data_IF_910171120153
#
_entry.id   IF_910171120153
#
_cell.length_a   1.000
_cell.length_b   1.000
_cell.length_c   1.000
_cell.angle_alpha   90.00
_cell.angle_beta   90.00
_cell.angle_gamma   90.00
#
_symmetry.space_group_name_H-M   'P 1'
#
loop_
_entity.id
_entity.type
_entity.pdbx_description
1 polymer ?
#
# COMPACT_ATOMS: atom_id res chain seq x y z
N UNK A 1 46.71 -23.37 -72.45
CA UNK A 1 46.65 -22.56 -72.98
C UNK A 1 46.08 -21.33 -71.30
N UNK A 2 47.08 -20.82 -71.44
CA UNK A 2 47.87 -19.93 -69.97
C UNK A 2 47.11 -18.39 -70.55
N UNK A 3 46.28 -17.86 -69.92
CA UNK A 3 45.66 -16.49 -70.06
C UNK A 3 46.51 -15.78 -68.87
N UNK A 4 47.32 -14.81 -70.12
CA UNK A 4 47.86 -14.13 -69.73
C UNK A 4 47.30 -12.35 -69.32
N UNK A 5 46.97 -12.22 -68.06
CA UNK A 5 46.99 -11.00 -67.20
C UNK A 5 47.03 -9.85 -67.68
N UNK A 6 46.58 -8.85 -68.20
CA UNK A 6 47.37 -8.01 -69.10
C UNK A 6 47.31 -6.98 -67.57
N UNK A 7 48.68 -6.31 -66.83
CA UNK A 7 48.96 -5.55 -65.71
C UNK A 7 48.12 -4.36 -66.57
N UNK A 8 47.02 -3.75 -65.72
CA UNK A 8 46.41 -2.57 -66.02
C UNK A 8 47.80 -1.13 -65.74
N UNK A 9 48.41 -0.49 -67.08
CA UNK A 9 49.15 0.53 -66.66
C UNK A 9 48.20 1.68 -66.05
N UNK A 10 48.44 2.12 -65.10
CA UNK A 10 48.24 2.78 -64.24
C UNK A 10 48.65 4.34 -64.38
N UNK A 11 48.21 5.16 -65.15
CA UNK A 11 48.73 6.66 -65.19
C UNK A 11 49.12 7.37 -63.94
N UNK A 12 50.13 7.98 -63.53
CA UNK A 12 50.42 9.11 -62.26
C UNK A 12 49.52 9.65 -62.32
N UNK A 13 48.06 10.14 -63.37
CA UNK A 13 47.21 11.21 -63.24
C UNK A 13 45.91 10.08 -62.40
N UNK A 14 46.28 8.86 -62.76
CA UNK A 14 44.89 7.65 -62.04
C UNK A 14 45.79 7.57 -60.33
N UNK A 15 46.98 7.82 -60.13
CA UNK A 15 47.50 7.35 -58.70
C UNK A 15 46.93 8.62 -57.74
N UNK A 16 47.39 9.93 -58.68
CA UNK A 16 47.22 10.74 -57.27
C UNK A 16 45.42 11.18 -57.41
N UNK A 17 44.61 10.55 -58.32
CA UNK A 17 43.20 10.21 -57.72
C UNK A 17 42.53 9.71 -56.44
N UNK A 18 43.15 8.77 -56.91
CA UNK A 18 43.40 7.43 -56.17
C UNK A 18 43.62 7.43 -54.66
N UNK A 19 44.78 8.42 -54.59
CA UNK A 19 45.12 8.71 -52.90
C UNK A 19 44.59 10.27 -52.27
N UNK A 20 44.40 11.01 -53.50
CA UNK A 20 43.00 11.69 -52.85
C UNK A 20 41.49 11.45 -52.37
N UNK A 21 41.28 10.46 -53.39
CA UNK A 21 40.07 9.59 -52.63
C UNK A 21 40.19 8.80 -51.53
N UNK A 22 41.39 8.08 -51.20
CA UNK A 22 41.50 7.46 -49.94
C UNK A 22 42.29 8.43 -48.98
N UNK A 23 42.57 9.76 -49.33
CA UNK A 23 42.56 10.65 -48.18
C UNK A 23 41.19 10.96 -47.73
N UNK A 24 40.12 10.81 -48.77
CA UNK A 24 38.76 11.82 -48.49
C UNK A 24 38.12 10.74 -47.79
N UNK A 25 38.79 9.33 -48.27
CA UNK A 25 38.04 8.56 -47.43
C UNK A 25 37.77 8.18 -45.83
N UNK A 26 39.07 8.16 -46.15
CA UNK A 26 40.00 8.57 -44.61
C UNK A 26 38.95 9.58 -43.63
N UNK A 27 39.02 11.04 -44.10
CA UNK A 27 38.74 11.81 -43.00
C UNK A 27 36.81 11.29 -42.58
N UNK A 28 36.12 10.51 -44.08
CA UNK A 28 34.98 10.90 -43.78
C UNK A 28 34.72 9.44 -42.79
N UNK A 29 35.06 8.51 -43.19
CA UNK A 29 35.11 7.28 -41.86
C UNK A 29 35.86 8.24 -40.75
N UNK A 30 36.44 8.73 -40.50
CA UNK A 30 36.96 9.04 -39.36
C UNK A 30 36.09 10.10 -38.12
N UNK A 31 35.61 11.19 -39.18
CA UNK A 31 34.66 12.33 -38.56
C UNK A 31 33.02 11.14 -38.33
N UNK A 32 32.76 10.35 -39.20
CA UNK A 32 31.56 8.96 -38.99
C UNK A 32 31.92 8.67 -37.70
N UNK A 33 33.15 8.19 -37.98
CA UNK A 33 32.84 7.55 -36.29
C UNK A 33 33.26 8.15 -35.03
N UNK A 34 34.01 9.44 -35.23
CA UNK A 34 33.88 10.31 -33.95
C UNK A 34 32.77 11.39 -34.13
N UNK A 35 31.63 11.23 -34.69
CA UNK A 35 30.30 11.42 -34.22
C UNK A 35 29.64 10.43 -33.87
N UNK A 36 29.66 9.32 -34.31
CA UNK A 36 29.17 7.90 -33.51
C UNK A 36 29.87 7.80 -32.16
N UNK A 37 30.95 7.90 -31.74
CA UNK A 37 31.39 8.16 -30.18
C UNK A 37 31.09 9.20 -29.19
N UNK A 38 30.99 10.41 -30.11
CA UNK A 38 30.27 11.74 -29.17
C UNK A 38 28.86 11.43 -29.18
N UNK A 39 27.90 10.55 -29.69
CA UNK A 39 26.17 10.02 -29.05
C UNK A 39 26.34 8.91 -28.54
N UNK A 40 27.53 8.39 -28.96
CA UNK A 40 27.40 7.19 -27.58
C UNK A 40 27.91 7.36 -26.29
N UNK A 41 28.56 8.26 -25.93
CA UNK A 41 28.99 9.35 -24.79
C UNK A 41 28.13 10.27 -24.56
N UNK A 42 27.10 10.67 -25.09
CA UNK A 42 26.07 11.48 -24.18
C UNK A 42 24.96 10.62 -24.08
N UNK A 43 24.85 9.73 -24.90
CA UNK A 43 23.62 8.77 -23.85
C UNK A 43 24.25 7.82 -23.31
N UNK A 44 25.64 7.57 -22.53
CA UNK A 44 25.62 7.27 -21.89
C UNK A 44 26.07 8.30 -20.46
N UNK A 45 26.62 9.19 -20.66
CA UNK A 45 26.64 10.65 -20.07
C UNK A 45 25.06 10.90 -19.04
N UNK A 46 23.97 10.75 -20.11
CA UNK A 46 22.44 10.40 -19.77
C UNK A 46 22.17 9.62 -18.78
N UNK A 47 22.59 8.22 -19.22
CA UNK A 47 22.28 6.99 -18.33
C UNK A 47 23.27 7.15 -16.54
N UNK A 48 24.00 8.14 -16.81
CA UNK A 48 24.99 7.98 -15.54
C UNK A 48 24.24 9.14 -14.53
N UNK A 49 24.05 10.46 -15.33
CA UNK A 49 23.34 11.08 -14.68
C UNK A 49 22.15 11.03 -14.23
N UNK A 50 21.31 10.63 -15.02
CA UNK A 50 19.81 9.39 -14.23
C UNK A 50 19.65 8.84 -13.44
N UNK A 51 20.31 8.03 -13.45
CA UNK A 51 20.44 6.60 -13.13
C UNK A 51 21.58 6.52 -11.72
N UNK A 52 22.69 7.40 -11.68
CA UNK A 52 23.59 7.58 -10.70
C UNK A 52 23.49 8.95 -9.84
N UNK A 53 23.85 9.60 -10.60
CA UNK A 53 23.87 11.16 -10.00
C UNK A 53 22.42 11.75 -9.57
N UNK A 54 21.35 11.77 -10.03
CA UNK A 54 20.02 12.58 -9.52
C UNK A 54 19.73 11.79 -8.25
N UNK A 55 19.87 10.59 -8.19
CA UNK A 55 19.09 9.52 -6.88
C UNK A 55 20.12 10.20 -5.60
N UNK A 56 21.21 10.08 -5.86
CA UNK A 56 22.18 10.74 -4.63
C UNK A 56 22.11 12.36 -4.23
N UNK A 57 21.52 13.04 -5.07
CA UNK A 57 21.35 14.33 -4.68
C UNK A 57 20.23 14.36 -3.49
N UNK A 58 21.34 15.39 -2.66
CA UNK A 58 20.27 15.70 -1.24
C UNK A 58 18.66 16.56 -1.62
N UNK A 59 17.45 16.25 -0.85
CA UNK A 59 16.62 17.32 -1.10
C UNK A 59 16.30 17.64 0.26
N UNK A 60 17.02 17.10 1.45
CA UNK A 60 16.69 17.45 2.94
C UNK A 60 18.11 17.44 3.43
N UNK A 61 17.91 17.75 4.49
CA UNK A 61 19.28 17.29 5.81
C UNK A 61 18.72 17.52 7.23
N UNK A 62 18.69 16.66 7.98
CA UNK A 62 18.42 16.37 9.11
C UNK A 62 19.66 16.37 10.21
N UNK A 63 20.24 17.05 10.95
CA UNK A 63 21.67 17.24 11.86
C UNK A 63 22.93 16.24 10.52
N UNK A 64 23.45 15.55 10.86
CA UNK A 64 24.11 14.71 9.79
C UNK A 64 23.90 13.94 8.94
N UNK A 65 22.22 13.70 9.02
CA UNK A 65 21.94 12.45 8.33
C UNK A 65 21.24 13.49 6.49
N UNK A 66 21.77 12.93 5.53
CA UNK A 66 21.22 13.34 4.32
C UNK A 66 20.12 12.76 4.02
N UNK A 67 18.89 13.26 3.33
CA UNK A 67 17.67 12.62 2.74
C UNK A 67 18.04 12.79 1.20
N UNK A 68 18.14 12.00 0.82
CA UNK A 68 18.43 11.63 -1.23
C UNK A 68 17.45 11.66 -1.64
N UNK A 69 17.40 11.91 -3.46
CA UNK A 69 15.99 11.79 -3.69
C UNK A 69 15.78 10.38 -3.99
N UNK A 70 16.76 9.99 -3.40
CA UNK A 70 16.40 8.09 -3.86
C UNK A 70 15.23 7.83 -2.83
N UNK A 71 15.80 7.59 -1.54
CA UNK A 71 15.09 7.67 -0.44
C UNK A 71 13.38 8.28 -0.49
N UNK A 72 13.58 9.55 -0.96
CA UNK A 72 12.63 10.59 -0.92
C UNK A 72 11.51 9.73 -2.11
N UNK A 73 11.77 9.19 -3.27
CA UNK A 73 11.53 8.59 -4.22
C UNK A 73 10.72 7.20 -4.06
N UNK A 74 11.53 6.68 -3.47
CA UNK A 74 11.12 5.13 -2.92
C UNK A 74 10.23 4.99 -2.00
N UNK A 75 10.06 6.08 -0.91
CA UNK A 75 8.89 6.62 0.05
C UNK A 75 7.11 6.99 -0.98
N UNK A 76 7.28 7.71 -1.46
CA UNK A 76 6.81 8.48 -2.11
C UNK A 76 5.72 7.19 -3.41
N UNK A 77 6.80 6.54 -3.63
CA UNK A 77 6.14 5.06 -4.41
C UNK A 77 5.36 4.57 -3.64
N UNK A 78 6.35 4.18 -2.42
CA UNK A 78 5.10 3.19 -1.10
C UNK A 78 4.27 3.61 -0.85
N UNK A 79 4.05 4.58 -0.69
CA UNK A 79 2.55 5.60 -0.10
C UNK A 79 1.64 5.50 -1.30
N UNK A 80 2.23 5.77 -2.81
CA UNK A 80 1.13 5.63 -3.79
C UNK A 80 0.55 4.43 -3.51
N UNK A 81 1.41 3.40 -3.37
CA UNK A 81 1.03 2.01 -3.67
C UNK A 81 -0.48 1.40 -2.21
N UNK A 82 0.30 2.07 -1.04
CA UNK A 82 -0.42 2.06 -0.15
C UNK A 82 -1.89 2.91 -0.38
N UNK A 83 -2.06 3.65 -0.58
CA UNK A 83 -3.82 4.68 -0.94
C UNK A 83 -4.11 4.19 -1.84
N UNK A 84 -3.49 3.67 -2.95
CA UNK A 84 -4.09 3.08 -4.47
C UNK A 84 -4.96 1.55 -3.80
N UNK A 85 -4.13 0.75 -2.92
CA UNK A 85 -4.37 -0.52 -1.93
C UNK A 85 -5.81 -0.10 -1.61
N UNK A 86 -5.33 0.39 -0.84
CA UNK A 86 -6.56 0.93 0.26
C UNK A 86 -7.89 1.75 -0.60
N UNK A 87 -7.82 2.52 -1.55
CA UNK A 87 -8.34 3.32 -2.57
C UNK A 87 -9.59 1.49 -3.39
N UNK A 88 -8.57 0.90 -3.82
CA UNK A 88 -9.41 -0.35 -4.95
C UNK A 88 -9.69 -1.53 -3.70
N UNK A 89 -9.04 -1.68 -2.61
CA UNK A 89 -9.95 -2.42 -1.83
C UNK A 89 -11.35 -1.68 -1.01
N UNK A 90 -11.34 -0.56 -0.61
CA UNK A 90 -12.95 -0.16 -0.38
C UNK A 90 -13.75 -0.22 -1.63
N UNK A 91 -13.23 0.49 -2.68
CA UNK A 91 -14.16 0.65 -4.06
C UNK A 91 -14.61 -0.78 -3.69
N UNK A 92 -13.92 -2.26 -3.95
CA UNK A 92 -14.50 -3.32 -3.89
C UNK A 92 -14.99 -4.15 -2.73
N UNK A 93 -15.08 -3.19 -1.60
CA UNK A 93 -15.78 -3.23 -0.41
C UNK A 93 -17.09 -3.03 -0.82
N UNK A 94 -17.29 -1.66 -1.22
CA UNK A 94 -18.49 -1.23 -1.73
C UNK A 94 -19.25 -2.16 -2.26
N UNK A 95 -18.40 -2.18 -3.27
CA UNK A 95 -19.50 -3.11 -4.64
C UNK A 95 -20.29 -4.32 -4.38
N UNK A 96 -19.37 -4.73 -3.09
CA UNK A 96 -19.75 -6.20 -2.85
C UNK A 96 -20.79 -6.13 -1.68
N UNK A 97 -21.45 -4.75 -0.88
CA UNK A 97 -22.92 -4.58 -0.36
C UNK A 97 -23.70 -4.58 -1.05
N UNK A 98 -23.46 -4.75 -2.39
CA UNK A 98 -25.14 -4.82 -3.45
C UNK A 98 -26.07 -3.89 -2.97
N UNK A 99 -25.97 -2.89 -2.45
CA UNK A 99 -26.72 -1.51 -2.18
C UNK A 99 -26.58 -0.50 -3.11
N UNK A 100 -27.50 0.33 -4.14
CA UNK A 100 -27.21 1.28 -4.83
C UNK A 100 -26.69 2.73 -4.55
N UNK A 101 -26.90 2.51 -2.87
CA UNK A 101 -26.43 4.10 -2.43
C UNK A 101 -25.24 4.15 -1.69
N UNK A 102 -24.62 2.73 -1.34
CA UNK A 102 -23.57 2.56 -0.34
C UNK A 102 -22.34 3.63 -1.26
N UNK A 103 -22.01 3.95 -2.50
CA UNK A 103 -21.61 4.58 -3.05
C UNK A 103 -21.25 6.08 -2.33
N UNK A 104 -22.43 6.64 -1.93
CA UNK A 104 -22.50 7.81 -1.33
C UNK A 104 -22.22 7.94 -0.39
N UNK A 105 -22.25 6.57 0.38
CA UNK A 105 -21.77 6.76 1.93
C UNK A 105 -20.12 7.03 2.35
N UNK A 106 -19.49 6.01 1.17
CA UNK A 106 -17.63 6.27 0.92
C UNK A 106 -17.26 7.23 -0.10
N UNK A 107 -18.23 8.24 -0.39
CA UNK A 107 -17.48 8.86 -1.52
C UNK A 107 -16.51 9.91 -1.00
N UNK A 108 -17.17 10.61 0.18
CA UNK A 108 -15.73 11.38 0.85
C UNK A 108 -14.74 11.00 1.39
N UNK A 109 -14.98 9.65 1.64
CA UNK A 109 -13.38 8.93 2.00
C UNK A 109 -12.73 8.46 1.10
N UNK A 110 -13.36 8.41 -0.32
CA UNK A 110 -12.73 8.06 -1.50
C UNK A 110 -11.60 9.50 -2.60
N UNK A 111 -12.57 10.52 -2.20
CA UNK A 111 -12.19 11.66 -2.49
C UNK A 111 -10.84 12.15 -1.45
N UNK A 112 -11.18 11.98 -0.50
CA UNK A 112 -9.73 11.95 0.35
C UNK A 112 -8.59 11.37 0.17
N UNK A 113 -8.63 9.74 -0.47
CA UNK A 113 -7.69 9.00 -0.91
C UNK A 113 -6.87 9.74 -1.84
N UNK A 114 -7.99 10.13 -2.76
CA UNK A 114 -7.50 10.46 -4.18
C UNK A 114 -6.77 12.08 -3.75
N UNK A 115 -7.42 12.66 -2.82
CA UNK A 115 -7.03 14.26 -2.64
C UNK A 115 -5.22 13.84 -1.58
N UNK A 116 -4.83 12.57 -1.12
CA UNK A 116 -3.72 12.47 -0.74
C UNK A 116 -3.02 11.68 -1.84
N UNK A 117 -3.19 11.08 -2.55
CA UNK A 117 -2.40 10.78 -4.33
C UNK A 117 -2.04 11.88 -4.91
N UNK A 118 -2.10 13.39 -4.79
CA UNK A 118 -1.86 14.08 -5.49
C UNK A 118 -0.49 14.68 -5.43
N UNK A 119 0.56 14.47 -6.42
CA UNK A 119 1.67 14.75 -6.15
C UNK A 119 2.61 15.77 -5.08
N UNK A 120 1.63 16.76 -4.88
CA UNK A 120 1.90 18.14 -4.33
C UNK A 120 1.87 17.79 -2.62
N UNK A 121 0.83 16.95 -2.60
CA UNK A 121 0.36 16.33 -0.77
C UNK A 121 1.48 15.36 -0.79
N UNK A 122 0.90 14.39 -1.48
CA UNK A 122 2.16 13.10 -0.74
C UNK A 122 3.26 13.58 -1.28
N UNK A 123 3.90 14.49 -2.09
CA UNK A 123 5.20 14.81 -2.09
C UNK A 123 5.70 15.64 -0.61
N UNK A 124 4.88 16.72 0.36
CA UNK A 124 5.38 16.97 1.11
C UNK A 124 4.74 16.33 2.28
N UNK A 125 3.64 15.78 2.41
CA UNK A 125 3.63 14.91 3.72
C UNK A 125 4.82 13.71 3.76
N UNK A 126 5.00 12.91 2.32
CA UNK A 126 6.42 11.98 2.44
C UNK A 126 7.76 12.84 2.76
N UNK A 127 8.25 14.27 2.46
CA UNK A 127 9.32 14.66 2.55
C UNK A 127 9.54 15.15 4.42
N UNK A 128 7.96 15.14 4.86
CA UNK A 128 8.07 15.75 6.63
C UNK A 128 8.17 14.17 7.18
N UNK A 129 7.57 13.33 7.06
CA UNK A 129 7.30 11.92 7.31
C UNK A 129 9.00 11.62 7.45
N UNK A 130 9.97 11.53 6.33
CA UNK A 130 11.07 11.31 6.50
C UNK A 130 11.89 12.08 7.60
N UNK A 131 11.80 13.41 7.48
CA UNK A 131 12.36 14.17 8.40
C UNK A 131 12.22 13.85 9.91
N UNK A 132 10.80 13.52 9.66
CA UNK A 132 9.95 13.14 11.58
C UNK A 132 11.11 11.83 11.85
N UNK A 133 11.13 10.96 10.68
CA UNK A 133 11.13 9.84 11.08
C UNK A 133 12.62 9.92 11.64
N UNK A 134 13.44 10.49 10.94
CA UNK A 134 15.63 10.63 11.65
C UNK A 134 15.24 11.62 12.58
N UNK A 135 14.03 12.32 12.87
CA UNK A 135 14.83 12.70 14.47
C UNK A 135 14.51 11.38 15.63
N UNK A 136 13.32 10.96 15.44
CA UNK A 136 13.12 9.78 15.73
C UNK A 136 13.86 8.31 16.12
N UNK A 137 14.68 8.57 14.93
CA UNK A 137 15.90 7.90 14.92
C UNK A 137 16.89 7.81 15.69
N UNK A 138 17.11 9.31 15.54
CA UNK A 138 17.77 10.19 16.53
C UNK A 138 17.75 10.02 18.00
N UNK A 139 16.03 10.12 18.50
CA UNK A 139 15.84 9.91 19.66
C UNK A 139 15.59 8.71 20.18
N UNK A 140 15.65 7.73 19.47
CA UNK A 140 15.81 6.02 19.52
C UNK A 140 17.18 5.87 19.56
N UNK A 141 18.47 6.38 19.41
CA UNK A 141 19.79 6.26 19.55
C UNK A 141 19.89 6.62 20.53
N UNK A 142 19.29 7.82 21.22
CA UNK A 142 19.46 8.90 22.30
C UNK A 142 19.20 7.71 23.78
N UNK A 143 18.03 6.97 23.42
CA UNK A 143 17.46 6.32 24.56
C UNK A 143 17.54 4.74 24.62
N UNK A 144 18.68 4.67 24.00
CA UNK A 144 19.37 3.06 23.43
C UNK A 144 18.04 1.75 23.22
N UNK A 145 17.01 2.63 22.22
CA UNK A 145 16.01 2.15 21.96
C UNK A 145 16.43 1.27 20.43
N UNK A 146 16.19 -0.10 20.29
CA UNK A 146 16.71 -0.74 19.10
C UNK A 146 15.73 -1.48 18.31
N UNK A 147 15.35 -1.76 17.16
CA UNK A 147 14.46 -2.55 16.25
C UNK A 147 15.12 -3.75 15.82
N UNK A 148 14.85 -4.91 16.16
CA UNK A 148 15.76 -5.78 15.05
C UNK A 148 15.17 -6.17 13.88
N UNK A 149 15.94 -6.67 12.76
CA UNK A 149 15.15 -7.15 11.80
C UNK A 149 13.58 -8.40 11.76
N UNK A 150 13.58 -8.99 13.38
CA UNK A 150 12.67 -10.17 13.16
C UNK A 150 11.80 -9.67 13.84
N UNK A 151 11.86 -8.52 14.72
CA UNK A 151 10.22 -7.52 14.47
C UNK A 151 10.24 -7.12 13.88
N UNK A 152 10.71 -6.16 12.71
CA UNK A 152 10.43 -5.68 11.29
C UNK A 152 9.60 -6.97 10.56
N UNK A 153 10.37 -7.86 10.18
CA UNK A 153 9.59 -9.06 9.54
C UNK A 153 8.31 -9.66 10.29
N UNK A 154 8.15 -9.60 11.66
CA UNK A 154 7.16 -9.79 12.18
C UNK A 154 5.91 -9.07 12.35
N UNK A 155 5.94 -7.66 11.89
CA UNK A 155 5.43 -6.36 11.88
C UNK A 155 5.19 -6.35 10.25
N UNK A 156 5.56 -7.03 9.58
CA UNK A 156 5.24 -7.23 7.91
C UNK A 156 4.08 -8.53 7.96
N UNK A 157 4.28 -9.71 8.33
CA UNK A 157 3.73 -10.50 8.56
C UNK A 157 2.34 -10.47 8.73
N UNK A 158 2.24 -9.63 10.08
CA UNK A 158 1.17 -9.24 11.02
C UNK A 158 0.62 -8.22 9.55
N UNK A 159 1.06 -7.65 9.20
CA UNK A 159 -0.05 -6.04 8.65
C UNK A 159 0.02 -6.54 7.32
N UNK A 160 0.46 -7.25 6.42
CA UNK A 160 0.72 -7.46 4.95
C UNK A 160 -0.28 -8.65 5.10
N UNK A 161 0.24 -9.36 5.34
CA UNK A 161 -0.07 -11.60 5.34
C UNK A 161 -1.01 -11.87 5.70
N UNK A 162 -1.14 -10.90 7.56
CA UNK A 162 -2.03 -11.39 8.47
C UNK A 162 -1.55 -12.77 8.68
N UNK A 163 -0.28 -13.21 8.71
CA UNK A 163 0.40 -14.17 8.90
C UNK A 163 0.84 -14.19 10.68
N UNK A 164 0.20 -15.46 11.26
CA UNK A 164 1.01 -15.63 13.18
C UNK A 164 1.31 -16.70 12.78
N UNK A 165 2.92 -16.99 12.46
CA UNK A 165 3.25 -18.14 13.12
C UNK A 165 3.16 -19.05 14.76
N UNK A 166 2.92 -18.06 15.46
CA UNK A 166 2.59 -18.68 16.99
C UNK A 166 1.08 -19.13 17.13
N UNK A 167 0.03 -18.50 16.30
CA UNK A 167 -1.05 -18.26 16.01
C UNK A 167 -1.78 -17.01 16.16
N UNK A 168 -2.46 -16.71 15.98
CA UNK A 168 -3.49 -15.55 16.15
C UNK A 168 -3.52 -14.91 17.62
N UNK A 169 -3.09 -13.84 17.63
CA UNK A 169 -3.78 -13.38 18.94
C UNK A 169 -4.94 -13.36 19.31
N UNK A 170 -4.63 -13.93 20.77
CA UNK A 170 -6.06 -13.92 21.14
C UNK A 170 -6.61 -12.22 21.52
N UNK A 171 -7.66 -11.98 21.04
CA UNK A 171 -8.27 -10.33 21.23
C UNK A 171 -7.82 -10.46 23.12
N UNK A 172 -6.91 -9.39 23.49
CA UNK A 172 -7.21 -8.83 25.22
C UNK A 172 -8.40 -8.86 25.15
N UNK A 173 -8.89 -9.26 26.19
CA UNK A 173 -10.38 -9.39 27.05
C UNK A 173 -10.45 -7.62 27.23
N UNK A 174 -11.38 -7.38 26.39
CA UNK A 174 -11.66 -6.20 26.39
C UNK A 174 -11.72 -5.59 28.28
N UNK A 175 -10.69 -4.18 28.02
CA UNK A 175 -10.67 -3.53 29.39
C UNK A 175 -12.28 -3.93 30.38
N UNK A 176 -12.23 -4.01 31.91
CA UNK A 176 -13.86 -5.16 32.28
C UNK A 176 -14.07 -3.22 32.59
N UNK A 177 -15.38 -3.55 32.02
CA UNK A 177 -16.66 -2.46 31.81
C UNK A 177 -16.81 -1.62 33.12
N UNK A 178 -16.53 -0.50 33.10
CA UNK A 178 -16.45 0.18 34.28
C UNK A 178 -18.02 -0.11 34.89
N UNK A 179 -18.45 -0.70 36.09
CA UNK A 179 -19.84 -0.40 36.14
C UNK A 179 -20.13 0.63 35.93
N UNK A 180 -21.29 0.95 35.32
CA UNK A 180 -21.83 2.67 35.17
C UNK A 180 -22.30 2.73 36.55
N UNK A 181 -21.32 4.06 37.55
CA UNK A 181 -21.88 4.18 38.64
C UNK A 181 -23.28 3.51 38.82
N UNK A 182 -23.97 3.41 39.45
CA UNK A 182 -25.33 3.40 39.78
C UNK A 182 -25.61 4.71 40.65
N UNK A 183 -26.89 5.22 40.08
CA UNK A 183 -27.02 6.51 40.74
C UNK A 183 -26.75 6.54 42.15
N UNK A 184 -26.77 7.01 43.03
CA UNK A 184 -26.63 7.35 44.71
C UNK A 184 -28.23 7.71 44.78
N UNK A 185 -29.15 7.02 45.77
CA UNK A 185 -30.24 7.76 46.28
C UNK A 185 -30.54 8.90 46.24
N UNK A 186 -29.38 9.73 46.45
CA UNK A 186 -29.48 10.96 46.41
C UNK A 186 -29.43 11.98 45.27
N UNK A 187 -28.60 11.02 44.05
CA UNK A 187 -28.51 11.58 42.46
C UNK A 187 -30.32 11.22 42.00
N UNK A 188 -30.67 10.28 42.41
CA UNK A 188 -32.12 9.64 42.10
C UNK A 188 -33.24 10.85 42.67
N UNK A 189 -33.19 11.59 43.17
CA UNK A 189 -33.89 12.49 44.33
C UNK A 189 -33.83 13.90 43.23
N UNK A 190 -33.13 14.11 42.34
CA UNK A 190 -32.74 15.28 41.79
C UNK A 190 -32.86 15.03 40.30
N UNK A 191 -33.70 14.00 39.98
CA UNK A 191 -33.85 13.70 38.40
C UNK A 191 -35.45 14.11 38.66
N UNK A 192 -35.67 15.14 37.82
CA UNK A 192 -37.19 15.49 38.05
C UNK A 192 -38.08 14.61 37.22
N UNK A 193 -38.96 14.02 37.52
CA UNK A 193 -40.09 13.18 37.04
C UNK A 193 -40.44 13.17 35.74
N UNK A 194 -40.13 11.84 35.13
CA UNK A 194 -40.52 12.04 34.03
C UNK A 194 -42.27 12.34 33.65
N UNK A 195 -42.80 13.13 33.14
CA UNK A 195 -44.39 13.33 32.41
C UNK A 195 -44.66 12.44 32.31
N UNK A 196 -45.96 11.53 33.10
CA UNK A 196 -46.34 10.08 32.43
C UNK A 196 -47.50 10.82 31.81
N UNK A 197 -47.57 10.11 30.35
CA UNK A 197 -48.26 10.51 29.45
C UNK A 197 -49.78 9.91 29.87
N UNK A 198 -50.69 10.70 30.51
CA UNK A 198 -51.71 9.99 31.51
C UNK A 198 -52.56 9.70 29.52
N UNK A 199 -52.51 8.39 29.52
CA UNK A 199 -53.52 7.45 28.68
C UNK A 199 -54.74 7.82 28.81
N UNK A 200 -55.70 8.48 28.28
CA UNK A 200 -57.16 8.91 28.58
C UNK A 200 -57.70 7.73 27.92
N UNK A 201 -58.56 7.31 28.79
CA UNK A 201 -59.48 5.91 28.30
C UNK A 201 -60.92 6.15 27.97
N UNK A 202 -60.44 5.95 26.33
CA UNK A 202 -61.82 6.22 25.64
C UNK A 202 -62.95 5.00 25.92
N UNK A 203 -63.92 5.21 26.15
CA UNK A 203 -64.70 4.15 26.54
C UNK A 203 -65.60 3.24 25.80
N UNK A 204 -65.80 2.27 26.39
CA UNK A 204 -66.34 1.25 25.51
C UNK A 204 -67.42 1.07 24.40
N UNK A 205 -67.56 0.45 23.81
CA UNK A 205 -69.03 -0.24 23.04
C UNK A 205 -68.71 -1.40 22.82
N UNK A 206 -69.50 -1.42 24.05
CA UNK A 206 -70.65 -3.27 23.81
C UNK A 206 -71.04 -3.52 22.39
N UNK A 207 -70.27 -4.88 21.92
CA UNK A 207 -71.73 -5.23 20.99
C UNK A 207 -71.47 -7.15 20.64
N UNK A 208 -71.76 -7.59 21.63
CA UNK A 208 -72.30 -9.00 20.75
C UNK A 208 -71.65 -10.02 20.94
N UNK A 209 -71.84 -11.37 21.75
CA UNK A 209 -71.14 -12.65 21.70
C UNK A 209 -72.01 -13.25 20.66
N UNK A 210 -71.55 -14.13 19.92
CA UNK A 210 -72.01 -15.15 19.50
C UNK A 210 -70.69 -16.42 19.63
N UNK A 211 -71.02 -17.90 20.04
CA UNK A 211 -70.39 -18.79 19.90
C UNK A 211 -70.74 -19.73 19.18
N UNK A 212 -69.46 -19.65 18.50
CA UNK A 212 -69.43 -21.15 17.85
C UNK A 212 -68.18 -22.21 17.98
N UNK A 213 -68.80 -23.89 18.66
CA UNK A 213 -68.09 -24.74 18.94
C UNK A 213 -66.73 -25.26 18.00
N UNK A 214 -66.10 -25.58 19.10
CA UNK A 214 -65.17 -26.67 19.12
C UNK A 214 -64.66 -27.57 17.75
N UNK A 215 -63.39 -27.49 17.49
CA UNK A 215 -63.07 -28.71 17.07
C UNK A 215 -61.08 -28.53 17.62
N UNK A 216 -61.06 -29.64 18.91
CA UNK A 216 -59.50 -29.76 18.69
C UNK A 216 -58.84 -30.55 17.72
N UNK A 217 -57.60 -29.64 17.32
CA UNK A 217 -56.44 -30.96 16.26
C UNK A 217 -55.34 -29.95 17.07
N UNK A 218 -54.78 -31.02 18.12
CA UNK A 218 -53.66 -30.94 18.81
C UNK A 218 -52.36 -31.24 18.01
N UNK A 219 -51.58 -30.71 16.83
CA UNK A 219 -51.00 -30.99 16.08
C UNK A 219 -49.69 -29.99 16.89
N UNK A 220 -48.79 -30.64 17.38
CA UNK A 220 -47.21 -30.54 18.19
C UNK A 220 -46.79 -30.64 16.80
N UNK A 221 -46.29 -30.03 15.71
CA UNK A 221 -45.38 -30.18 15.01
C UNK A 221 -44.19 -30.20 15.97
N UNK A 222 -42.97 -30.72 16.08
CA UNK A 222 -41.94 -31.38 16.04
C UNK A 222 -40.63 -30.55 15.12
N UNK A 223 -40.63 -29.30 15.22
CA UNK A 223 -40.10 -28.58 14.76
C UNK A 223 -38.26 -29.44 14.74
N UNK A 224 -37.84 -30.40 13.70
CA UNK A 224 -36.98 -30.70 13.58
C UNK A 224 -35.95 -29.64 13.49
N UNK A 225 -34.53 -29.42 13.99
CA UNK A 225 -33.78 -28.39 13.75
C UNK A 225 -33.31 -28.83 12.80
N UNK A 226 -33.57 -27.44 12.00
CA UNK A 226 -32.84 -27.46 10.09
C UNK A 226 -31.32 -27.46 10.39
N UNK A 227 -30.40 -28.69 10.21
CA UNK A 227 -28.63 -28.45 10.09
C UNK A 227 -28.40 -27.23 10.25
N UNK A 228 -27.88 -26.61 11.08
CA UNK A 228 -26.95 -25.30 10.64
C UNK A 228 -25.61 -25.68 9.98
N UNK A 229 -25.90 -25.52 9.18
CA UNK A 229 -24.49 -25.79 7.97
C UNK A 229 -23.33 -25.38 8.92
N UNK A 230 -22.40 -25.71 10.01
CA UNK A 230 -21.30 -24.89 10.10
C UNK A 230 -20.62 -24.21 9.41
N UNK A 231 -20.42 -22.82 9.58
CA UNK A 231 -19.44 -21.51 8.95
C UNK A 231 -18.26 -22.64 8.70
N UNK A 232 -18.01 -22.56 7.50
CA UNK A 232 -16.44 -23.39 6.98
C UNK A 232 -15.91 -23.01 7.61
N UNK A 233 -14.53 -23.77 8.46
CA UNK A 233 -13.79 -23.57 9.23
C UNK A 233 -12.63 -23.13 7.79
N UNK A 234 -12.19 -21.37 8.64
CA UNK A 234 -11.50 -20.96 7.86
C UNK A 234 -9.93 -21.70 7.71
N UNK A 235 -9.55 -22.15 6.36
CA UNK A 235 -8.55 -22.84 6.25
C UNK A 235 -7.28 -22.22 6.62
N UNK A 236 -6.60 -22.95 7.47
CA UNK A 236 -5.39 -22.64 8.32
C UNK A 236 -4.42 -21.69 7.13
N UNK A 237 -3.97 -21.35 7.04
CA UNK A 237 -3.20 -19.90 6.65
C UNK A 237 -1.51 -20.99 6.52
N UNK A 238 -1.12 -21.49 5.99
CA UNK A 238 -0.24 -22.79 5.85
C UNK A 238 1.26 -21.46 5.83
N UNK A 239 2.30 -22.02 6.78
CA UNK A 239 3.47 -21.38 6.18
C UNK A 239 4.38 -21.86 4.86
N UNK A 240 3.61 -22.62 3.72
CA UNK A 240 3.54 -22.31 2.41
C UNK A 240 3.24 -21.74 2.00
N UNK A 241 1.77 -21.69 2.06
CA UNK A 241 1.00 -20.22 1.27
C UNK A 241 1.74 -18.74 1.82
N UNK A 242 2.15 -18.96 2.87
CA UNK A 242 2.86 -17.53 3.55
C UNK A 242 3.94 -17.01 2.68
N UNK A 243 4.81 -18.05 2.49
CA UNK A 243 5.66 -18.11 1.44
C UNK A 243 5.81 -17.40 0.03
N UNK A 244 5.05 -18.40 -0.33
CA UNK A 244 4.32 -18.27 -1.93
C UNK A 244 3.79 -16.44 -2.09
N UNK A 245 2.88 -15.96 -0.69
CA UNK A 245 2.33 -15.06 -0.77
C UNK A 245 3.05 -14.00 -1.07
N UNK A 246 3.74 -14.13 0.21
CA UNK A 246 5.08 -13.35 -0.01
C UNK A 246 6.15 -13.01 -1.02
N UNK A 247 6.51 -14.25 -1.80
CA UNK A 247 7.38 -13.62 -2.90
C UNK A 247 6.55 -13.05 -3.96
N UNK A 248 4.77 -13.92 -4.05
CA UNK A 248 4.13 -12.79 -5.31
C UNK A 248 4.41 -11.35 -4.82
N UNK A 249 4.46 -11.02 -3.55
CA UNK A 249 3.84 -9.60 -3.06
C UNK A 249 5.56 -8.88 -3.72
N UNK A 250 6.64 -9.41 -3.33
CA UNK A 250 7.94 -8.95 -3.25
C UNK A 250 7.75 -8.54 -4.81
N UNK A 251 7.65 -9.70 -5.61
CA UNK A 251 7.99 -9.48 -7.14
C UNK A 251 7.05 -8.67 -7.47
N UNK A 252 5.16 -8.41 -7.30
CA UNK A 252 4.37 -7.44 -7.86
C UNK A 252 5.33 -6.01 -7.45
N UNK A 253 5.74 -5.76 -6.20
CA UNK A 253 6.19 -4.74 -5.52
C UNK A 253 7.44 -4.25 -6.46
N UNK A 254 8.06 -4.98 -6.70
CA UNK A 254 9.62 -4.39 -7.44
C UNK A 254 9.40 -4.11 -8.92
N UNK A 255 8.73 -5.12 -9.11
CA UNK A 255 7.74 -4.74 -10.84
C UNK A 255 7.64 -3.55 -11.25
N UNK A 256 5.62 -3.40 -10.63
CA UNK A 256 5.51 -2.12 -10.64
C UNK A 256 5.10 -1.26 -9.81
N UNK A 257 5.51 -1.12 -8.42
CA UNK A 257 6.16 0.09 -8.33
C UNK A 257 7.57 0.33 -7.93
N UNK A 258 8.17 -0.39 -8.23
CA UNK A 258 10.21 0.13 -8.49
C UNK A 258 10.30 0.10 -6.73
N UNK A 259 9.61 -0.96 -6.10
CA UNK A 259 10.22 -0.89 -4.81
C UNK A 259 10.40 -1.71 -4.23
N UNK A 260 11.64 -1.95 -3.02
CA UNK A 260 12.68 -2.79 -2.95
C UNK A 260 12.00 -3.43 -1.68
N UNK A 261 12.46 -4.40 -1.14
CA UNK A 261 12.51 -5.10 0.18
C UNK A 261 13.07 -4.54 1.17
N UNK A 262 14.21 -4.17 0.78
CA UNK A 262 14.61 -2.90 1.91
C UNK A 262 13.81 -1.48 1.89
N UNK A 263 13.47 -0.94 0.97
CA UNK A 263 12.35 0.23 1.46
C UNK A 263 11.18 -0.35 2.05
N UNK A 264 10.60 -1.82 2.24
CA UNK A 264 9.59 -1.89 2.85
C UNK A 264 10.25 -2.08 4.03
N UNK A 265 11.23 -2.84 4.56
CA UNK A 265 11.79 -2.85 5.83
C UNK A 265 11.98 -1.32 6.32
N UNK A 266 12.70 -0.55 6.17
CA UNK A 266 12.55 0.83 6.45
C UNK A 266 11.35 1.34 6.60
N UNK A 267 10.28 1.41 5.85
CA UNK A 267 9.09 1.71 6.18
C UNK A 267 8.97 1.22 7.51
N UNK A 268 8.83 0.03 7.58
CA UNK A 268 8.44 -0.94 8.97
C UNK A 268 9.05 -0.72 10.06
N UNK A 269 10.38 -0.54 9.80
CA UNK A 269 11.22 0.12 10.81
C UNK A 269 11.28 0.97 11.10
N UNK A 270 10.38 2.23 10.62
CA UNK A 270 10.29 3.79 11.49
C UNK A 270 8.87 3.39 11.75
N UNK A 271 8.21 2.45 11.55
CA UNK A 271 6.75 2.79 12.53
C UNK A 271 7.13 2.06 13.51
N UNK A 272 7.71 1.06 13.96
CA UNK A 272 8.04 0.40 14.98
C UNK A 272 9.04 1.31 15.97
N UNK A 273 10.01 1.99 15.35
CA UNK A 273 10.73 3.19 16.44
C UNK A 273 9.53 4.15 16.84
N UNK A 274 8.94 4.64 16.04
CA UNK A 274 7.32 5.58 16.06
C UNK A 274 7.26 5.37 17.43
N UNK A 275 6.05 3.85 17.67
CA UNK A 275 6.28 3.72 18.67
C UNK A 275 6.62 3.16 19.81
N UNK A 276 7.83 2.69 19.82
CA UNK A 276 8.47 2.60 20.74
C UNK A 276 9.21 3.75 21.40
N UNK A 277 9.42 5.07 20.98
CA UNK A 277 9.73 6.12 21.13
C UNK A 277 8.47 7.02 21.71
N UNK A 278 7.35 7.04 21.42
CA UNK A 278 5.82 7.14 21.89
C UNK A 278 5.52 6.91 23.20
#
# INVERSE_FOLDING_TARGET
MAKRESKKIVTKKHLARIEREQIQRRYITVATISIVVIVVALIVAGFVIEGVIKPKQPIAQVNDTIITTEMFQSRVRYQRYLYTTEYLNTYQFIQSMGDPNSFSYFESYLLQIQSEMEPEFIGLNTLNDLIDNEFIREEANRLGIQVSEAEVKERINQIIFQYYPDGTPTPEPTGIINPTPTLSALQMTLIPPTPTEVVTATQETELTATPTDTTGVDTTEEIEPTPTTAPPTPTAYTESSYKENYRNFMSYIKSYARISEEDVYDYYESLILLEKVS
#
